data_IF_232476069805
#
_entry.id   IF_232476069805
#
_cell.length_a   1.000
_cell.length_b   1.000
_cell.length_c   1.000
_cell.angle_alpha   90.00
_cell.angle_beta   90.00
_cell.angle_gamma   90.00
#
_symmetry.space_group_name_H-M   'P 1'
#
loop_
_entity.id
_entity.type
_entity.pdbx_description
1 polymer ?
#
# COMPACT_ATOMS: atom_id res chain seq x y z
N UNK A 1 -2.53 -15.59 -2.03
CA UNK A 1 -2.64 -14.30 -1.68
C UNK A 1 -4.14 -15.01 -0.83
N UNK A 2 -3.73 -14.85 0.53
CA UNK A 2 -4.57 -15.45 1.59
C UNK A 2 -5.68 -14.14 2.07
N UNK A 3 -6.75 -14.61 3.10
CA UNK A 3 -7.58 -13.55 3.75
C UNK A 3 -7.00 -12.43 4.35
N UNK A 4 -5.93 -12.89 5.33
CA UNK A 4 -5.16 -11.79 5.61
C UNK A 4 -4.32 -10.97 4.81
N UNK A 5 -4.11 -11.53 3.80
CA UNK A 5 -2.72 -10.54 2.81
C UNK A 5 -3.94 -9.49 2.24
N UNK A 6 -5.28 -9.94 1.88
CA UNK A 6 -6.18 -9.47 1.40
C UNK A 6 -6.81 -8.43 2.24
N UNK A 7 -7.09 -8.19 3.75
CA UNK A 7 -7.68 -7.63 4.55
C UNK A 7 -6.07 -6.25 4.47
N UNK A 8 -4.87 -6.98 4.67
CA UNK A 8 -4.10 -5.92 5.14
C UNK A 8 -3.97 -4.60 3.90
N UNK A 9 -4.14 -5.44 2.46
CA UNK A 9 -4.13 -4.33 1.32
C UNK A 9 -5.44 -3.84 1.53
N UNK A 10 -6.55 -3.78 1.95
CA UNK A 10 -7.70 -2.97 1.70
C UNK A 10 -7.22 -1.72 2.82
N UNK A 11 -7.08 -2.44 3.93
CA UNK A 11 -6.22 -1.11 5.20
C UNK A 11 -5.20 -0.30 4.77
N UNK A 12 -4.24 -0.94 3.94
CA UNK A 12 -3.55 -0.12 3.50
C UNK A 12 -3.64 0.89 2.62
N UNK A 13 -4.76 0.50 1.66
CA UNK A 13 -5.39 1.31 0.69
C UNK A 13 -6.29 2.45 0.73
N UNK A 14 -6.79 2.25 2.02
CA UNK A 14 -7.96 2.98 2.54
C UNK A 14 -7.02 4.16 3.16
N UNK A 15 -6.10 3.72 4.34
CA UNK A 15 -4.81 4.54 4.99
C UNK A 15 -4.44 5.55 3.60
N UNK A 16 -3.66 4.98 2.32
CA UNK A 16 -3.47 5.76 1.26
C UNK A 16 -4.64 6.61 0.48
N UNK A 17 -5.23 6.49 0.73
CA UNK A 17 -6.66 6.67 -0.42
C UNK A 17 -6.79 7.89 -1.37
N UNK A 18 -6.20 8.79 -0.24
CA UNK A 18 -5.66 10.24 -0.74
C UNK A 18 -4.74 10.44 -1.81
N UNK A 19 -3.74 9.75 -1.61
CA UNK A 19 -2.10 9.49 -2.19
C UNK A 19 -2.38 8.85 -3.53
N UNK A 20 -3.28 7.68 -3.62
CA UNK A 20 -3.71 7.04 -4.97
C UNK A 20 -3.77 7.90 -6.06
N UNK A 21 -2.96 8.24 -7.01
CA UNK A 21 -3.61 9.43 -8.27
C UNK A 21 -4.81 8.45 -9.17
N UNK A 22 -4.56 7.11 -9.15
CA UNK A 22 -5.25 6.55 -10.22
C UNK A 22 -5.60 4.82 -9.21
N UNK A 23 -6.56 4.63 -8.80
CA UNK A 23 -7.21 3.90 -8.56
C UNK A 23 -7.43 2.33 -9.43
N UNK A 24 -7.86 2.84 -10.33
CA UNK A 24 -7.96 1.55 -11.45
C UNK A 24 -6.23 1.17 -12.13
N UNK A 25 -5.49 2.33 -12.36
CA UNK A 25 -3.89 1.82 -12.48
C UNK A 25 -3.32 0.92 -11.46
N UNK A 26 -3.24 1.47 -10.47
CA UNK A 26 -2.98 0.50 -9.32
C UNK A 26 -3.24 -0.89 -8.77
N UNK A 27 -4.65 -0.97 -8.97
CA UNK A 27 -5.43 -2.44 -9.01
C UNK A 27 -4.91 -2.97 -9.81
N UNK A 28 -4.76 -2.79 -11.09
CA UNK A 28 -4.31 -3.68 -12.47
C UNK A 28 -2.99 -4.13 -11.95
N UNK A 29 -1.86 -2.96 -11.33
CA UNK A 29 -0.84 -3.42 -11.53
C UNK A 29 -0.55 -4.46 -10.21
N UNK A 30 -1.31 -4.27 -9.00
CA UNK A 30 -1.31 -4.93 -8.32
C UNK A 30 -2.18 -6.34 -8.53
N UNK A 31 -2.99 -6.28 -9.23
CA UNK A 31 -3.21 -8.29 -10.22
C UNK A 31 -2.33 -8.65 -11.11
N UNK A 32 -1.42 -7.40 -11.67
CA UNK A 32 -0.53 -7.92 -12.13
C UNK A 32 0.00 -8.63 -11.56
N UNK A 33 0.81 -8.11 -10.77
CA UNK A 33 1.90 -8.95 -10.11
C UNK A 33 1.42 -10.01 -9.07
N UNK A 34 0.52 -9.88 -8.76
CA UNK A 34 -0.06 -11.37 -7.99
C UNK A 34 -0.61 -12.36 -8.88
N UNK A 35 -1.23 -12.13 -10.40
CA UNK A 35 -0.83 -13.36 -11.45
C UNK A 35 0.53 -13.89 -11.68
N UNK A 36 1.75 -12.81 -11.24
CA UNK A 36 3.16 -13.46 -11.89
C UNK A 36 3.22 -13.61 -10.85
N UNK A 37 2.91 -14.17 -9.97
CA UNK A 37 3.86 -14.43 -8.25
C UNK A 37 4.89 -13.44 -7.55
N UNK A 38 4.81 -11.96 -8.47
CA UNK A 38 5.70 -10.97 -7.62
C UNK A 38 5.12 -10.14 -6.76
N UNK A 39 3.71 -10.24 -6.13
CA UNK A 39 2.78 -9.48 -5.12
C UNK A 39 3.62 -10.06 -4.12
N UNK A 40 3.78 -8.87 -3.10
CA UNK A 40 4.55 -8.68 -1.49
C UNK A 40 3.10 -8.15 -0.80
N UNK A 41 3.64 -7.99 0.25
CA UNK A 41 3.02 -7.65 1.20
C UNK A 41 3.89 -6.20 2.06
N UNK A 42 5.26 -6.83 2.00
CA UNK A 42 6.61 -6.14 2.76
C UNK A 42 6.53 -4.78 1.97
N UNK A 43 6.81 -4.62 0.80
CA UNK A 43 7.15 -3.06 0.49
C UNK A 43 5.66 -2.31 0.36
N UNK A 44 4.42 -2.95 0.67
CA UNK A 44 2.74 -1.90 0.77
C UNK A 44 2.93 -1.02 2.29
N UNK A 45 3.44 -2.75 2.94
CA UNK A 45 3.79 -2.01 4.47
C UNK A 45 4.73 -0.69 5.19
N UNK A 46 6.15 -1.20 4.05
CA UNK A 46 7.01 0.19 4.11
C UNK A 46 6.93 1.13 3.18
N UNK A 47 5.80 1.32 2.76
CA UNK A 47 5.57 2.22 2.06
C UNK A 47 4.45 3.19 2.72
N UNK A 48 4.27 2.25 3.86
CA UNK A 48 3.04 3.02 4.62
C UNK A 48 3.74 3.73 6.05
N UNK A 49 4.37 3.06 6.39
CA UNK A 49 5.74 3.38 7.47
C UNK A 49 6.30 4.99 7.02
N UNK A 50 6.89 4.68 6.22
CA UNK A 50 7.88 5.77 5.02
C UNK A 50 6.59 7.27 5.63
N UNK A 51 5.36 6.96 4.82
CA UNK A 51 4.71 8.13 4.33
C UNK A 51 4.24 8.88 5.58
N UNK A 52 4.46 8.08 7.04
CA UNK A 52 4.12 8.25 8.52
C UNK A 52 5.67 8.63 9.08
N UNK A 53 6.43 8.19 8.32
CA UNK A 53 7.81 8.76 9.29
C UNK A 53 7.98 10.87 8.50
N UNK A 54 7.04 11.07 7.62
CA UNK A 54 7.17 12.05 7.15
C UNK A 54 6.40 13.25 8.23
N UNK A 55 5.34 12.50 8.91
CA UNK A 55 4.48 13.52 9.36
C UNK A 55 5.18 13.32 10.63
N UNK A 56 5.59 12.45 11.53
CA UNK A 56 6.50 12.42 12.58
C UNK A 56 7.64 13.68 12.93
N UNK A 57 8.64 13.69 11.77
CA UNK A 57 9.49 14.50 11.57
C UNK A 57 8.62 16.25 11.09
N UNK A 58 7.70 16.25 10.82
CA UNK A 58 6.96 17.75 10.18
C UNK A 58 6.51 18.41 11.55
N UNK A 59 6.23 17.24 12.59
CA UNK A 59 5.36 17.92 13.84
C UNK A 59 6.63 17.93 15.11
N UNK A 60 7.96 17.72 14.77
CA UNK A 60 8.84 17.71 15.80
C UNK A 60 9.91 18.83 15.66
N UNK A 61 9.48 19.80 14.40
CA UNK A 61 10.35 21.22 14.59
C UNK A 61 9.25 22.35 14.49
#
# INVERSE_FOLDING_TARGET
MGAVDAAIMVAAMLQKGEAISSPGGYLRSLTSKACAGEFSIGPVLMALLRGRGGDVRARAG
#
